data_IF_353096810697
#
_entry.id   IF_353096810697
#
_cell.length_a   1.000
_cell.length_b   1.000
_cell.length_c   1.000
_cell.angle_alpha   90.00
_cell.angle_beta   90.00
_cell.angle_gamma   90.00
#
_symmetry.space_group_name_H-M   'P 1'
#
loop_
_entity.id
_entity.type
_entity.pdbx_description
1 polymer ?
#
# COMPACT_ATOMS: atom_id res chain seq x y z
N UNK A 1 2.20 -76.08 3.10
CA UNK A 1 1.35 -75.03 3.47
C UNK A 1 2.15 -73.77 3.31
N UNK A 2 2.12 -73.08 1.88
CA UNK A 2 1.70 -72.35 0.96
C UNK A 2 1.48 -70.76 1.80
N UNK A 3 2.47 -70.25 1.06
CA UNK A 3 2.38 -69.13 -0.25
C UNK A 3 2.36 -67.62 0.20
N UNK A 4 3.02 -66.75 0.45
CA UNK A 4 3.23 -65.39 -0.65
C UNK A 4 2.14 -64.74 -0.28
N UNK A 5 2.79 -63.41 -0.93
CA UNK A 5 2.26 -62.13 -1.50
C UNK A 5 2.01 -60.97 -0.15
N UNK A 6 2.37 -59.05 0.07
CA UNK A 6 3.32 -58.48 -0.49
C UNK A 6 3.10 -56.95 -0.41
N UNK A 7 3.94 -56.47 -0.82
CA UNK A 7 3.46 -54.73 -0.97
C UNK A 7 3.07 -53.56 0.21
N UNK A 8 3.41 -52.42 0.24
CA UNK A 8 2.87 -51.55 0.92
C UNK A 8 3.94 -50.23 1.21
N UNK A 9 4.62 -50.01 0.45
CA UNK A 9 5.55 -48.57 0.81
C UNK A 9 4.33 -47.25 0.99
N UNK A 10 4.62 -46.64 2.03
CA UNK A 10 4.36 -44.96 1.83
C UNK A 10 4.93 -44.10 2.75
N UNK A 11 5.65 -43.15 2.26
CA UNK A 11 6.09 -41.66 3.25
C UNK A 11 5.16 -40.98 3.49
N UNK A 12 5.47 -40.36 4.51
CA UNK A 12 4.76 -39.33 4.92
C UNK A 12 5.73 -37.89 5.86
N UNK A 13 6.07 -37.05 4.53
CA UNK A 13 6.69 -35.68 5.40
C UNK A 13 5.64 -34.68 6.20
N UNK A 14 5.68 -34.36 6.97
CA UNK A 14 4.64 -33.16 7.64
C UNK A 14 4.45 -32.41 6.18
N UNK A 15 2.90 -31.62 6.09
CA UNK A 15 2.50 -30.87 5.52
C UNK A 15 3.26 -29.33 5.21
N UNK A 16 3.93 -28.90 4.56
CA UNK A 16 4.11 -27.21 4.01
C UNK A 16 2.67 -26.70 4.46
N UNK A 17 2.43 -25.80 5.49
CA UNK A 17 1.44 -24.99 5.36
C UNK A 17 1.23 -23.38 4.93
N UNK A 18 1.80 -23.80 3.38
CA UNK A 18 1.42 -22.41 2.48
C UNK A 18 -0.42 -22.58 2.28
N UNK A 19 -1.01 -21.47 3.53
CA UNK A 19 -2.38 -20.93 2.68
C UNK A 19 -1.65 -20.22 1.75
N UNK A 20 -2.61 -20.39 0.19
CA UNK A 20 -2.65 -19.13 -0.69
C UNK A 20 -3.52 -18.31 -0.46
N UNK A 21 -2.93 -17.15 0.51
CA UNK A 21 -3.75 -16.00 0.61
C UNK A 21 -4.44 -15.59 -0.38
N UNK A 22 -5.81 -15.59 -0.98
CA UNK A 22 -6.71 -15.51 -2.27
C UNK A 22 -7.01 -13.56 -2.05
N UNK A 23 -6.02 -12.95 -1.75
CA UNK A 23 -5.83 -11.90 -1.72
C UNK A 23 -5.13 -11.30 -3.15
N UNK A 24 -5.74 -10.69 -3.97
CA UNK A 24 -5.40 -10.02 -5.76
C UNK A 24 -3.54 -9.70 -5.70
N UNK A 25 -3.06 -9.83 -5.69
CA UNK A 25 -1.57 -9.51 -5.44
C UNK A 25 -0.96 -8.93 -6.12
N UNK A 26 -1.67 -8.41 -7.07
CA UNK A 26 -0.94 -7.68 -8.39
C UNK A 26 -1.23 -6.63 -9.32
N UNK A 27 -1.95 -5.57 -8.04
CA UNK A 27 -1.80 -4.29 -8.71
C UNK A 27 -1.51 -2.98 -7.88
N UNK A 28 -1.30 -3.72 -5.97
CA UNK A 28 -1.13 -2.50 -5.31
C UNK A 28 0.35 -2.91 -5.23
N UNK A 29 1.44 -3.36 -6.12
CA UNK A 29 2.91 -3.47 -5.84
C UNK A 29 3.61 -2.15 -6.09
N UNK A 30 3.41 -1.43 -7.80
CA UNK A 30 3.76 -0.23 -7.94
C UNK A 30 3.37 0.86 -7.00
N UNK A 31 4.67 1.04 -6.16
CA UNK A 31 4.42 2.46 -5.10
C UNK A 31 4.66 3.35 -6.22
N UNK A 32 4.60 4.94 -5.55
CA UNK A 32 4.25 6.33 -6.82
C UNK A 32 5.73 6.52 -6.86
N UNK A 33 5.74 6.60 -8.17
CA UNK A 33 7.17 7.06 -8.63
C UNK A 33 7.08 8.78 -8.44
N UNK A 34 7.90 9.51 -8.04
CA UNK A 34 7.77 10.60 -8.36
C UNK A 34 7.32 11.62 -9.53
N UNK A 35 8.00 10.94 -10.52
CA UNK A 35 7.78 11.29 -11.91
C UNK A 35 6.05 10.98 -12.32
N UNK A 36 4.92 10.52 -11.27
CA UNK A 36 3.48 10.11 -11.66
C UNK A 36 2.74 11.21 -12.09
N UNK A 37 2.20 11.59 -13.44
CA UNK A 37 0.80 12.27 -12.94
C UNK A 37 0.05 12.07 -12.46
N UNK A 38 -1.08 13.08 -11.92
CA UNK A 38 -2.57 12.99 -11.40
C UNK A 38 -3.16 11.64 -11.62
N UNK A 39 -3.08 11.51 -12.89
CA UNK A 39 -3.83 10.49 -13.63
C UNK A 39 -3.32 8.82 -12.62
N UNK A 40 -1.73 8.61 -12.83
CA UNK A 40 -1.72 7.61 -12.47
C UNK A 40 -1.53 7.59 -10.86
N UNK A 41 -1.59 8.55 -9.98
CA UNK A 41 -1.50 8.92 -8.78
C UNK A 41 -3.04 8.35 -8.29
N UNK A 42 -4.19 8.88 -9.13
CA UNK A 42 -5.52 8.23 -9.19
C UNK A 42 -5.56 6.91 -9.52
N UNK A 43 -4.91 6.19 -10.19
CA UNK A 43 -5.38 4.91 -10.43
C UNK A 43 -5.02 4.02 -9.55
N UNK A 44 -3.61 4.48 -9.15
CA UNK A 44 -3.20 4.10 -7.51
C UNK A 44 -3.89 3.61 -6.24
N UNK A 45 -4.65 5.30 -6.17
CA UNK A 45 -5.70 5.56 -5.14
C UNK A 45 -6.80 4.77 -5.16
N UNK A 46 -7.17 4.46 -6.87
CA UNK A 46 -8.28 3.71 -6.67
C UNK A 46 -8.49 2.53 -6.44
N UNK A 47 -7.33 1.69 -6.94
CA UNK A 47 -6.30 0.57 -6.37
C UNK A 47 -6.52 0.27 -4.79
N UNK A 48 -5.97 1.24 -4.02
CA UNK A 48 -5.83 1.26 -2.47
C UNK A 48 -6.83 1.45 -1.60
N UNK A 49 -8.04 2.08 -2.45
CA UNK A 49 -9.10 2.07 -1.88
C UNK A 49 -9.59 0.81 -2.00
N UNK A 50 -10.01 0.13 -3.31
CA UNK A 50 -10.03 -1.35 -3.41
C UNK A 50 -9.67 -2.26 -2.80
N UNK A 51 -8.67 -2.54 -2.79
CA UNK A 51 -7.97 -3.48 -2.38
C UNK A 51 -7.80 -3.40 -0.46
N UNK A 52 -7.51 -2.15 -0.09
CA UNK A 52 -7.22 -2.17 1.38
C UNK A 52 -8.14 -1.97 2.16
N UNK A 53 -8.91 -1.08 1.81
CA UNK A 53 -10.08 -1.10 2.40
C UNK A 53 -11.34 -1.14 2.16
N UNK A 54 -11.66 -2.52 0.71
CA UNK A 54 -12.39 -3.15 0.20
C UNK A 54 -13.77 -2.36 -0.24
N UNK A 55 -13.54 -1.14 -0.73
CA UNK A 55 -14.79 -0.34 -1.19
C UNK A 55 -15.13 -1.06 -2.93
N UNK A 56 -16.25 -0.62 -3.14
CA UNK A 56 -16.73 -0.88 -4.35
C UNK A 56 -15.94 0.44 -5.20
N UNK A 57 -15.93 -0.21 -6.07
CA UNK A 57 -14.86 0.38 -8.01
C UNK A 57 -15.52 1.77 -7.95
N UNK A 58 -17.33 2.49 -7.66
CA UNK A 58 -17.30 3.54 -7.95
C UNK A 58 -17.07 4.68 -6.64
N UNK A 59 -17.16 3.90 -5.49
CA UNK A 59 -16.79 4.35 -4.42
C UNK A 59 -15.32 4.96 -4.30
N UNK A 60 -13.93 3.90 -4.95
CA UNK A 60 -12.93 4.00 -4.65
C UNK A 60 -12.53 5.04 -5.32
N UNK A 61 -12.68 5.13 -7.16
CA UNK A 61 -12.82 6.32 -8.09
C UNK A 61 -13.28 7.71 -7.59
N UNK A 62 -14.64 7.57 -6.55
CA UNK A 62 -14.91 8.99 -6.05
C UNK A 62 -13.87 9.31 -5.00
N UNK A 63 -13.31 8.88 -4.41
CA UNK A 63 -12.66 9.24 -3.18
C UNK A 63 -11.14 9.21 -3.65
N UNK A 64 -10.69 8.54 -4.90
CA UNK A 64 -9.28 8.67 -5.58
C UNK A 64 -9.31 10.39 -6.36
N UNK A 65 -10.31 10.76 -6.80
CA UNK A 65 -10.11 11.84 -7.17
C UNK A 65 -10.79 13.09 -6.02
N UNK A 66 -10.80 12.72 -5.16
CA UNK A 66 -10.48 13.84 -4.39
C UNK A 66 -8.24 14.21 -4.18
N UNK A 67 -7.90 13.62 -4.50
CA UNK A 67 -6.23 13.53 -4.43
C UNK A 67 -6.00 14.94 -6.00
N UNK A 68 -5.49 15.72 -5.80
CA UNK A 68 -5.41 16.69 -7.00
C UNK A 68 -3.24 17.15 -6.80
N UNK A 69 -3.18 16.12 -7.83
CA UNK A 69 -1.12 16.26 -7.26
C UNK A 69 -0.69 15.27 -8.17
N UNK A 70 0.61 15.21 -8.07
CA UNK A 70 1.63 14.51 -9.11
C UNK A 70 1.89 13.56 -7.66
N UNK A 71 2.93 12.87 -8.26
CA UNK A 71 3.58 11.54 -7.56
C UNK A 71 4.35 12.01 -6.38
N UNK A 72 5.33 13.20 -6.80
CA UNK A 72 5.63 14.10 -5.76
C UNK A 72 5.43 14.71 -4.66
N UNK A 73 3.66 14.90 -5.03
CA UNK A 73 2.76 15.79 -4.11
C UNK A 73 2.52 14.59 -3.24
N UNK A 74 2.50 13.35 -3.55
CA UNK A 74 2.35 12.22 -2.83
C UNK A 74 3.34 12.39 -1.68
N UNK A 75 4.73 12.24 -1.62
CA UNK A 75 5.47 12.26 -0.92
C UNK A 75 5.56 13.13 -0.47
N UNK A 76 5.22 14.52 -0.35
CA UNK A 76 5.51 15.73 0.38
C UNK A 76 4.46 15.78 0.97
N UNK A 77 3.25 15.23 1.05
CA UNK A 77 2.33 15.84 1.90
C UNK A 77 2.54 14.71 3.28
N UNK A 78 2.36 15.75 4.41
CA UNK A 78 2.44 15.18 5.60
C UNK A 78 1.60 14.26 6.21
N UNK A 79 0.86 13.97 6.95
CA UNK A 79 0.21 12.51 7.69
C UNK A 79 -1.13 13.35 8.04
N UNK A 80 -0.90 14.76 8.31
CA UNK A 80 -1.95 15.25 9.03
C UNK A 80 -3.25 15.84 7.56
N UNK A 81 -2.33 16.58 6.26
CA UNK A 81 -2.99 16.65 5.32
C UNK A 81 -3.35 15.29 4.47
N UNK A 82 -2.91 13.81 4.43
CA UNK A 82 -3.41 13.26 4.09
C UNK A 82 -4.89 12.42 5.16
N UNK A 83 -4.34 12.65 6.04
CA UNK A 83 -5.81 12.88 6.92
C UNK A 83 -7.06 13.35 6.41
N UNK A 84 -6.70 14.68 6.50
CA UNK A 84 -7.70 15.87 6.30
C UNK A 84 -8.54 15.43 5.03
N UNK A 85 -7.45 14.95 4.02
CA UNK A 85 -7.84 14.20 2.24
C UNK A 85 -8.76 13.73 2.38
N UNK A 86 -8.44 11.92 2.84
CA UNK A 86 -9.07 11.05 2.71
C UNK A 86 -9.50 10.17 3.84
N UNK A 87 -9.93 10.81 4.81
CA UNK A 87 -10.19 10.31 6.23
C UNK A 87 -8.89 9.83 7.38
N UNK A 88 -9.37 9.92 8.00
CA UNK A 88 -8.62 9.85 9.25
C UNK A 88 -8.15 7.91 9.27
N UNK A 89 -8.33 7.09 9.26
CA UNK A 89 -8.02 6.14 8.48
C UNK A 89 -7.20 5.75 7.43
N UNK A 90 -7.98 5.82 6.22
CA UNK A 90 -7.20 5.82 4.64
C UNK A 90 -6.05 6.18 4.83
N UNK A 91 -6.22 7.91 5.12
CA UNK A 91 -4.96 8.43 5.51
C UNK A 91 -3.70 8.44 5.83
N UNK A 92 -4.44 7.28 7.26
CA UNK A 92 -3.22 6.98 7.79
C UNK A 92 -2.31 5.76 6.71
N UNK A 93 -3.02 5.06 6.57
CA UNK A 93 -2.72 3.85 5.67
C UNK A 93 -1.81 3.93 4.30
N UNK A 94 -2.09 5.02 3.64
CA UNK A 94 -1.86 5.76 2.46
C UNK A 94 -0.20 6.12 2.66
N UNK A 95 -0.48 6.81 3.81
CA UNK A 95 1.14 7.58 3.94
C UNK A 95 2.06 6.89 4.72
N UNK A 96 1.59 5.53 5.83
CA UNK A 96 2.05 4.52 6.15
C UNK A 96 3.26 3.67 5.06
N UNK A 97 2.31 3.76 4.09
CA UNK A 97 2.59 2.68 2.80
C UNK A 97 3.37 3.57 2.16
N UNK A 98 3.50 4.80 1.84
CA UNK A 98 4.41 5.64 1.28
C UNK A 98 5.78 6.03 2.06
N UNK A 99 5.89 5.85 3.04
CA UNK A 99 7.05 6.29 3.84
C UNK A 99 7.76 5.02 3.92
N UNK A 100 7.11 3.71 3.82
CA UNK A 100 7.99 2.50 3.94
C UNK A 100 8.23 2.58 2.41
N UNK A 101 7.89 3.17 1.39
CA UNK A 101 8.62 3.05 0.59
C UNK A 101 9.81 4.14 -0.05
N UNK A 102 9.68 4.81 0.77
CA UNK A 102 10.52 6.07 1.24
C UNK A 102 11.48 6.22 2.23
N UNK A 103 12.02 4.81 2.70
CA UNK A 103 12.92 4.73 3.76
C UNK A 103 13.81 4.92 3.70
N UNK A 104 14.36 5.30 2.75
CA UNK A 104 15.70 5.23 1.97
C UNK A 104 15.96 7.41 2.24
N UNK A 105 14.96 7.82 2.42
CA UNK A 105 15.04 9.00 2.33
C UNK A 105 15.44 9.60 0.17
N UNK A 106 14.98 8.82 -0.50
CA UNK A 106 14.92 8.96 -1.81
C UNK A 106 13.99 10.21 -2.31
N UNK A 107 12.38 10.41 -1.74
CA UNK A 107 12.02 11.75 -1.70
C UNK A 107 12.58 12.55 -0.38
N UNK A 108 13.01 13.62 -0.58
CA UNK A 108 13.49 14.35 0.63
C UNK A 108 12.00 15.14 1.00
N UNK A 109 11.67 14.93 2.15
CA UNK A 109 10.41 16.08 3.28
C UNK A 109 11.31 16.93 3.74
N UNK A 110 12.14 17.77 3.10
CA UNK A 110 12.67 18.97 3.08
C UNK A 110 11.67 20.57 3.33
N UNK A 111 10.96 20.09 5.22
CA UNK A 111 10.69 21.69 5.58
C UNK A 111 9.76 22.20 5.45
N UNK A 112 8.69 21.36 5.64
CA UNK A 112 7.42 22.39 5.94
C UNK A 112 6.71 22.21 7.28
N UNK A 113 7.08 21.37 8.01
CA UNK A 113 6.44 20.68 9.59
C UNK A 113 7.47 20.93 10.43
N UNK A 114 8.90 20.98 10.48
CA UNK A 114 9.63 21.17 11.67
C UNK A 114 9.24 22.47 12.38
N UNK A 115 8.26 22.94 12.54
CA UNK A 115 7.62 23.11 14.10
C UNK A 115 8.12 22.35 15.43
N UNK A 116 9.16 22.22 15.97
CA UNK A 116 9.51 22.39 17.40
C UNK A 116 10.53 23.66 17.27
N UNK A 117 10.24 24.68 18.02
CA UNK A 117 10.59 25.46 18.89
C UNK A 117 10.45 26.87 17.64
N UNK A 118 9.15 27.30 17.27
CA UNK A 118 8.75 28.62 17.86
C UNK A 118 9.58 29.79 17.17
N UNK A 119 10.35 29.74 15.63
CA UNK A 119 10.56 31.25 14.80
C UNK A 119 10.22 30.91 13.89
N UNK A 120 9.52 32.06 13.51
CA UNK A 120 9.12 32.14 11.74
C UNK A 120 10.52 33.65 11.36
N UNK A 121 11.15 33.54 10.69
CA UNK A 121 11.78 34.74 10.17
C UNK A 121 11.65 34.73 8.62
N UNK A 122 10.46 35.89 8.30
CA UNK A 122 10.11 36.45 7.00
C UNK A 122 11.49 36.80 6.18
#
# INVERSE_FOLDING_TARGET
MNTSMDTGSSDSSPPDDKSPSNVPRTKFQNTPEAGWTNHKCRDWLEDYFSTMCGYQKGVAESKALNFMGSGMSMYMMSIAEWKTLMGVCEGSGIFGILMKHNKYGKYCFHTYNTRKNGSMYY
#
